data_IF_404512785832
#
_entry.id   IF_404512785832
#
_cell.length_a   1.000
_cell.length_b   1.000
_cell.length_c   1.000
_cell.angle_alpha   90.00
_cell.angle_beta   90.00
_cell.angle_gamma   90.00
#
_symmetry.space_group_name_H-M   'P 1'
#
loop_
_entity.id
_entity.type
_entity.pdbx_description
1 polymer ?
#
# COMPACT_ATOMS: atom_id res chain seq x y z
N UNK A 1 -11.93 -10.73 14.63
CA UNK A 1 -11.08 -9.72 13.82
C UNK A 1 -11.95 -9.77 12.71
N UNK A 2 -11.60 -7.94 12.34
CA UNK A 2 -12.68 -7.18 11.24
C UNK A 2 -12.04 -8.04 9.96
N UNK A 3 -12.54 -7.96 9.12
CA UNK A 3 -11.84 -8.20 7.49
C UNK A 3 -11.13 -7.47 7.30
N UNK A 4 -10.76 -5.83 7.82
CA UNK A 4 -9.63 -4.84 7.58
C UNK A 4 -8.48 -4.76 8.11
N UNK A 5 -8.83 -5.36 9.85
CA UNK A 5 -7.61 -5.63 10.52
C UNK A 5 -6.99 -6.93 9.98
N UNK A 6 -7.51 -7.76 10.03
CA UNK A 6 -6.86 -9.02 9.15
C UNK A 6 -5.92 -8.93 7.66
N UNK A 7 -6.41 -7.56 6.88
CA UNK A 7 -5.65 -7.36 5.61
C UNK A 7 -5.11 -6.41 6.02
N UNK A 8 -4.74 -5.39 6.80
CA UNK A 8 -4.14 -4.70 7.15
C UNK A 8 -2.31 -5.46 7.56
N UNK A 9 -2.77 -6.99 8.90
CA UNK A 9 -2.18 -7.39 9.11
C UNK A 9 -0.79 -8.42 8.46
N UNK A 10 -1.97 -8.52 7.13
CA UNK A 10 -1.50 -9.56 5.91
C UNK A 10 -0.56 -8.69 5.17
N UNK A 11 -0.93 -7.47 4.90
CA UNK A 11 0.36 -6.12 4.34
C UNK A 11 1.39 -6.23 5.02
N UNK A 12 1.69 -5.84 6.28
CA UNK A 12 2.76 -5.92 6.91
C UNK A 12 3.56 -6.59 7.20
N UNK A 13 2.56 -8.40 7.29
CA UNK A 13 3.56 -9.60 7.00
C UNK A 13 4.53 -9.67 5.65
N UNK A 14 3.62 -9.30 4.69
CA UNK A 14 4.37 -9.23 3.26
C UNK A 14 5.33 -8.05 3.25
N UNK A 15 5.38 -7.03 3.69
CA UNK A 15 6.21 -5.95 3.53
C UNK A 15 7.56 -6.13 4.09
N UNK A 16 7.16 -6.64 5.17
CA UNK A 16 8.74 -7.58 6.19
C UNK A 16 9.32 -8.15 5.47
N UNK A 17 8.41 -9.05 5.19
CA UNK A 17 9.61 -10.35 4.39
C UNK A 17 9.96 -9.58 2.95
N UNK A 18 9.63 -8.96 1.81
CA UNK A 18 9.80 -8.50 1.29
C UNK A 18 10.77 -7.43 1.61
N UNK A 19 11.23 -7.08 3.08
CA UNK A 19 12.24 -5.55 3.10
C UNK A 19 11.16 -4.16 2.85
N UNK A 20 10.47 -4.20 2.76
CA UNK A 20 9.16 -3.25 2.05
C UNK A 20 9.56 -1.44 3.01
N UNK A 21 9.59 -0.71 3.18
CA UNK A 21 9.27 0.51 4.14
C UNK A 21 7.91 0.89 4.16
N UNK A 22 6.92 0.51 5.20
CA UNK A 22 5.53 1.05 5.46
C UNK A 22 5.48 2.54 6.25
N UNK A 23 5.21 3.83 5.67
CA UNK A 23 5.25 4.58 6.20
C UNK A 23 3.83 5.48 6.64
N UNK A 24 3.58 5.05 7.73
CA UNK A 24 2.21 5.41 8.59
C UNK A 24 1.93 5.97 9.81
N UNK A 25 1.36 6.40 9.94
CA UNK A 25 0.40 7.91 10.72
C UNK A 25 1.49 7.70 11.90
N UNK A 26 1.93 6.56 12.67
CA UNK A 26 2.61 6.45 13.61
C UNK A 26 4.38 6.53 14.09
N UNK A 27 4.33 6.32 12.74
CA UNK A 27 6.05 6.38 12.33
C UNK A 27 6.28 8.27 11.71
N UNK A 28 5.07 9.00 11.27
CA UNK A 28 5.44 10.22 10.84
C UNK A 28 4.09 11.11 11.45
N UNK A 29 3.43 11.84 12.07
CA UNK A 29 2.27 12.23 12.40
C UNK A 29 1.70 13.03 11.19
N UNK A 30 2.32 13.29 10.51
CA UNK A 30 1.71 13.97 9.51
C UNK A 30 2.16 13.71 7.80
N UNK A 31 2.45 12.29 7.28
CA UNK A 31 2.53 12.34 6.36
C UNK A 31 1.37 12.24 5.42
N UNK A 32 1.37 13.56 4.45
CA UNK A 32 0.71 13.68 3.25
C UNK A 32 1.12 13.58 1.68
N UNK A 33 0.59 12.93 1.36
CA UNK A 33 0.92 12.32 -0.28
C UNK A 33 -0.57 13.32 -0.77
N UNK A 34 0.25 13.80 -1.88
CA UNK A 34 -1.22 14.62 -2.61
C UNK A 34 -1.30 13.42 -4.23
N UNK A 35 -2.33 13.25 -4.28
CA UNK A 35 -3.19 12.09 -5.18
C UNK A 35 -3.06 13.20 -6.53
N UNK A 36 -3.49 14.73 -6.48
CA UNK A 36 -3.72 15.13 -7.45
C UNK A 36 -2.56 15.29 -9.03
N UNK A 37 -1.56 15.31 -8.65
CA UNK A 37 -0.66 15.64 -9.78
C UNK A 37 -0.22 14.02 -10.34
N UNK A 38 -1.07 13.01 -10.08
CA UNK A 38 -0.50 12.04 -10.57
C UNK A 38 -1.08 11.87 -12.25
N UNK A 39 -0.56 11.40 -13.14
CA UNK A 39 -1.29 10.81 -14.15
C UNK A 39 -2.31 10.13 -14.23
N UNK A 40 -2.06 8.44 -13.74
CA UNK A 40 -3.18 7.98 -13.80
C UNK A 40 -3.19 6.93 -11.83
N UNK A 41 -4.50 6.51 -11.81
CA UNK A 41 -4.50 6.32 -10.55
C UNK A 41 -5.10 4.05 -10.67
N UNK A 42 -3.85 3.70 -10.41
CA UNK A 42 -4.41 2.23 -10.24
C UNK A 42 -5.14 1.38 -9.02
N UNK A 43 -6.12 0.60 -8.99
CA UNK A 43 -6.85 0.16 -7.93
C UNK A 43 -6.45 -1.02 -7.44
N UNK A 44 -5.92 -1.65 -6.69
CA UNK A 44 -5.77 -3.22 -6.69
C UNK A 44 -7.00 -3.59 -5.61
N UNK A 45 -8.12 -4.56 -5.91
CA UNK A 45 -9.08 -4.68 -4.28
C UNK A 45 -8.54 -5.89 -3.79
N UNK A 46 -8.48 -6.08 -2.50
CA UNK A 46 -8.40 -7.25 -1.95
C UNK A 46 -9.79 -7.95 -1.93
N UNK A 47 -10.16 -9.37 -2.04
CA UNK A 47 -11.16 -9.75 -2.12
C UNK A 47 -10.43 -11.70 -1.48
N UNK A 48 -9.94 -11.35 -0.74
CA UNK A 48 -9.19 -12.52 0.32
C UNK A 48 -8.01 -13.35 -0.47
N UNK A 49 -7.86 -12.79 -1.99
CA UNK A 49 -6.00 -13.26 -2.52
C UNK A 49 -5.39 -12.78 -2.22
N UNK A 50 -4.47 -13.06 -1.38
CA UNK A 50 -2.79 -12.71 -1.19
C UNK A 50 -2.43 -12.60 -1.97
N UNK A 51 -2.46 -13.06 -3.27
CA UNK A 51 -1.91 -12.95 -4.46
C UNK A 51 -1.55 -11.15 -4.89
N UNK A 52 -2.96 -10.38 -4.52
CA UNK A 52 -2.63 -8.94 -4.65
C UNK A 52 -1.90 -8.21 -4.25
N UNK A 53 -1.97 -8.66 -2.73
CA UNK A 53 -1.17 -8.24 -1.78
C UNK A 53 0.05 -8.32 -2.35
N UNK A 54 0.53 -9.56 -2.49
CA UNK A 54 2.08 -9.50 -2.79
C UNK A 54 2.55 -8.71 -4.16
N UNK A 55 1.61 -8.89 -5.23
CA UNK A 55 1.60 -8.09 -6.47
C UNK A 55 1.71 -6.58 -6.68
N UNK A 56 0.67 -5.93 -5.52
CA UNK A 56 0.88 -4.67 -5.12
C UNK A 56 2.53 -4.30 -4.69
N UNK A 57 2.79 -5.04 -3.44
CA UNK A 57 3.57 -4.56 -2.55
C UNK A 57 4.81 -4.74 -3.94
N UNK A 58 5.23 -6.49 -4.56
CA UNK A 58 6.01 -6.44 -5.89
C UNK A 58 6.59 -5.00 -6.18
N UNK A 59 5.27 -3.71 -7.18
CA UNK A 59 5.19 -2.59 -7.78
C UNK A 59 6.39 -2.10 -6.62
N UNK A 60 6.32 -2.01 -5.28
CA UNK A 60 7.16 -1.17 -4.55
C UNK A 60 8.33 -0.99 -4.59
N UNK A 61 8.77 -2.97 -4.93
CA UNK A 61 10.13 -3.09 -4.48
C UNK A 61 10.07 -2.70 -6.01
N UNK A 62 10.17 -3.25 -7.09
CA UNK A 62 10.47 -2.95 -8.06
C UNK A 62 10.16 -1.53 -8.51
N UNK A 63 10.06 -0.56 -8.17
CA UNK A 63 9.81 0.82 -8.72
C UNK A 63 10.91 1.40 -7.04
N UNK A 64 11.79 0.87 -6.68
CA UNK A 64 12.49 0.70 -5.34
C UNK A 64 11.83 2.39 -4.74
N UNK A 65 10.73 2.13 -4.14
CA UNK A 65 9.65 3.30 -3.43
C UNK A 65 9.32 2.95 -2.26
N UNK A 66 8.35 3.34 -1.72
CA UNK A 66 8.00 2.91 -0.27
C UNK A 66 6.48 2.89 -0.64
N UNK A 67 5.63 1.97 0.39
CA UNK A 67 4.21 2.23 0.52
C UNK A 67 3.73 3.07 1.81
N UNK A 68 2.68 3.85 1.68
CA UNK A 68 2.10 4.80 2.31
C UNK A 68 0.77 4.21 2.78
N UNK A 69 1.13 4.04 4.14
CA UNK A 69 -0.83 3.61 5.17
C UNK A 69 -1.45 4.83 5.46
N UNK A 70 -2.37 4.73 4.64
CA UNK A 70 -3.48 5.67 5.50
C UNK A 70 -5.03 4.72 5.88
N UNK A 71 -5.39 5.25 7.24
CA UNK A 71 -6.54 4.31 7.46
C UNK A 71 -6.28 3.17 7.11
N UNK A 72 -7.33 2.26 6.32
CA UNK A 72 -7.24 0.95 5.61
C UNK A 72 -7.18 0.95 4.46
N UNK A 73 -6.45 1.81 3.93
CA UNK A 73 -5.53 2.02 2.16
C UNK A 73 -3.96 1.78 2.20
N UNK A 74 -3.64 1.23 1.59
CA UNK A 74 -2.05 1.35 0.96
C UNK A 74 -1.63 2.60 -0.05
N UNK A 75 -0.75 2.77 -0.52
CA UNK A 75 -0.30 3.42 -1.27
C UNK A 75 0.76 3.60 -2.29
N UNK A 76 1.26 3.31 -3.31
CA UNK A 76 2.57 3.18 -3.62
C UNK A 76 2.67 4.64 -4.58
N UNK A 77 3.52 5.70 -4.01
CA UNK A 77 3.32 6.46 -5.10
C UNK A 77 4.79 6.56 -6.39
N UNK A 78 4.55 6.89 -7.42
CA UNK A 78 5.26 6.74 -8.41
C UNK A 78 5.42 8.58 -9.34
N UNK A 79 6.53 8.06 -10.03
CA UNK A 79 6.36 9.65 -10.82
C UNK A 79 4.95 10.08 -11.31
N UNK A 80 4.35 8.96 -11.97
CA UNK A 80 3.26 9.69 -12.51
C UNK A 80 2.07 8.22 -12.31
N UNK A 81 2.11 7.33 -11.82
CA UNK A 81 1.25 6.07 -11.36
C UNK A 81 1.18 5.99 -9.96
N UNK A 82 -0.23 6.39 -9.39
CA UNK A 82 0.00 5.98 -7.78
C UNK A 82 -0.84 5.00 -8.12
N UNK A 83 -0.59 3.53 -7.55
CA UNK A 83 -0.97 2.46 -7.26
C UNK A 83 -1.84 2.79 -5.65
N UNK A 84 -3.00 1.82 -5.32
CA UNK A 84 -3.65 1.96 -4.43
C UNK A 84 -4.05 0.56 -4.25
N UNK A 85 -3.83 -0.27 -3.31
CA UNK A 85 -4.26 -1.18 -2.61
C UNK A 85 -5.68 -0.66 -1.42
N UNK A 86 -6.85 -1.47 -1.53
CA UNK A 86 -8.13 -1.12 -0.48
C UNK A 86 -8.63 -2.31 -0.30
N UNK A 87 -8.87 -2.75 0.78
CA UNK A 87 -10.04 -3.88 1.09
C UNK A 87 -11.57 -3.43 0.93
N UNK A 88 -12.28 -4.23 -0.18
CA UNK A 88 -13.66 -4.27 -0.16
C UNK A 88 -14.67 -4.15 1.00
#
# INVERSE_FOLDING_TARGET
MGKPELFIKKVYEYAIDLKIPIVDERVYEKVSFSSKNTVATVTFKFEEAEEVIKGFLGLAEFFHTVAVKKKDKFYIPTDSVLFKLECS
#
